data_IF_848476769519
#
_entry.id   IF_848476769519
#
_cell.length_a   1.000
_cell.length_b   1.000
_cell.length_c   1.000
_cell.angle_alpha   90.00
_cell.angle_beta   90.00
_cell.angle_gamma   90.00
#
_symmetry.space_group_name_H-M   'P 1'
#
loop_
_entity.id
_entity.type
_entity.pdbx_description
1 polymer ?
#
# COMPACT_ATOMS: atom_id res chain seq x y z
N UNK A 1 -19.82 -9.14 -7.45
CA UNK A 1 -20.12 -8.79 -8.77
C UNK A 1 -19.85 -7.51 -9.16
N UNK A 2 -20.77 -6.49 -8.14
CA UNK A 2 -20.81 -5.09 -7.98
C UNK A 2 -19.48 -4.17 -7.79
N UNK A 3 -18.28 -4.91 -7.15
CA UNK A 3 -16.56 -4.32 -7.22
C UNK A 3 -16.33 -4.27 -8.37
N UNK A 4 -16.62 -5.56 -9.03
CA UNK A 4 -16.10 -6.31 -10.66
C UNK A 4 -16.41 -5.16 -11.48
N UNK A 5 -17.82 -5.11 -11.37
CA UNK A 5 -18.70 -3.64 -12.79
C UNK A 5 -17.79 -2.56 -12.21
N UNK A 6 -17.91 -1.95 -11.60
CA UNK A 6 -17.38 -0.48 -10.80
C UNK A 6 -15.59 -0.52 -11.27
N UNK A 7 -14.68 -1.37 -10.58
CA UNK A 7 -13.47 -1.95 -11.54
C UNK A 7 -13.66 -1.91 -13.05
N UNK A 8 -13.96 -2.48 -13.59
CA UNK A 8 -13.86 -2.74 -15.46
C UNK A 8 -14.52 -0.65 -15.66
N UNK A 9 -15.12 -0.57 -15.00
CA UNK A 9 -15.97 0.84 -15.56
C UNK A 9 -14.46 1.71 -15.05
N UNK A 10 -13.85 1.65 -14.18
CA UNK A 10 -12.82 2.72 -14.04
C UNK A 10 -11.30 2.06 -15.33
N UNK A 11 -11.39 0.78 -15.21
CA UNK A 11 -10.46 0.70 -16.36
C UNK A 11 -10.98 0.64 -17.52
N UNK A 12 -11.73 0.87 -18.21
CA UNK A 12 -12.19 1.36 -19.07
C UNK A 12 -12.20 3.22 -19.91
N UNK A 13 -12.50 3.99 -18.55
CA UNK A 13 -12.11 5.39 -18.11
C UNK A 13 -10.53 5.64 -18.31
N UNK A 14 -9.79 4.67 -17.92
CA UNK A 14 -8.67 5.51 -17.90
C UNK A 14 -7.88 4.79 -19.37
N UNK A 15 -8.33 3.57 -19.78
CA UNK A 15 -8.21 3.16 -21.27
C UNK A 15 -8.58 4.53 -22.50
N UNK A 16 -9.91 5.13 -22.25
CA UNK A 16 -10.42 5.79 -23.08
C UNK A 16 -9.44 7.64 -23.06
N UNK A 17 -9.53 7.61 -21.56
CA UNK A 17 -8.36 8.58 -21.30
C UNK A 17 -6.85 8.37 -21.52
N UNK A 18 -5.95 7.44 -22.65
CA UNK A 18 -5.18 7.10 -23.11
C UNK A 18 -3.78 6.62 -22.08
N UNK A 19 -4.31 7.09 -20.84
CA UNK A 19 -3.31 6.31 -19.70
C UNK A 19 -3.50 4.58 -19.15
N UNK A 20 -2.95 4.37 -20.49
CA UNK A 20 -2.66 2.87 -20.28
C UNK A 20 -1.87 2.40 -19.10
N UNK A 21 -1.21 2.87 -18.54
CA UNK A 21 0.22 2.54 -17.61
C UNK A 21 -1.07 2.57 -16.36
N UNK A 22 -1.46 3.91 -16.19
CA UNK A 22 -2.58 3.86 -14.68
C UNK A 22 -3.73 2.57 -14.98
N UNK A 23 -3.85 2.37 -15.81
CA UNK A 23 -5.09 1.42 -16.24
C UNK A 23 -4.11 -0.21 -15.90
N UNK A 24 -2.74 0.01 -16.43
CA UNK A 24 -2.63 -1.64 -16.28
C UNK A 24 -2.40 -1.85 -14.88
N UNK A 25 -1.59 -0.80 -13.98
CA UNK A 25 -1.61 -0.64 -12.27
C UNK A 25 -2.90 -1.08 -11.82
N UNK A 26 -4.42 -0.50 -12.73
CA UNK A 26 -5.57 -0.33 -11.72
C UNK A 26 -6.09 -1.70 -12.03
N UNK A 27 -5.94 -2.49 -12.98
CA UNK A 27 -6.29 -3.81 -13.16
C UNK A 27 -5.40 -4.65 -12.51
N UNK A 28 -4.36 -5.21 -12.94
CA UNK A 28 -3.37 -5.76 -11.99
C UNK A 28 -3.56 -5.63 -10.44
N UNK A 29 -3.24 -4.89 -10.08
CA UNK A 29 -3.74 -4.64 -8.51
C UNK A 29 -5.62 -5.16 -7.99
N UNK A 30 -6.50 -5.06 -9.24
CA UNK A 30 -7.94 -5.15 -8.37
C UNK A 30 -7.66 -7.19 -8.70
N UNK A 31 -6.88 -7.51 -10.20
CA UNK A 31 -7.02 -9.22 -9.98
C UNK A 31 -6.13 -9.31 -8.52
N UNK A 32 -5.07 -9.06 -8.75
CA UNK A 32 -4.92 -9.34 -7.12
C UNK A 32 -5.35 -9.67 -6.32
N UNK A 33 -5.84 -8.57 -5.49
CA UNK A 33 -7.13 -8.36 -4.59
C UNK A 33 -7.95 -9.13 -4.74
N UNK A 34 -8.45 -9.65 -5.80
CA UNK A 34 -10.11 -10.30 -5.90
C UNK A 34 -9.06 -11.73 -6.11
N UNK A 35 -8.08 -12.07 -6.05
CA UNK A 35 -7.54 -13.67 -5.78
C UNK A 35 -7.28 -13.61 -4.49
N UNK A 36 -6.40 -12.37 -3.64
CA UNK A 36 -6.31 -12.83 -2.13
C UNK A 36 -7.91 -12.87 -1.67
N UNK A 37 -8.60 -11.97 -1.97
CA UNK A 37 -10.04 -12.28 -1.26
C UNK A 37 -10.79 -13.58 -1.50
N UNK A 38 -11.01 -14.07 -3.10
CA UNK A 38 -11.93 -15.54 -2.98
C UNK A 38 -10.85 -16.77 -3.53
N UNK A 39 -9.46 -16.66 -2.88
CA UNK A 39 -8.60 -17.81 -3.08
C UNK A 39 -8.85 -18.71 -3.90
N UNK A 40 -9.27 -18.12 -5.24
CA UNK A 40 -9.80 -18.97 -6.30
C UNK A 40 -8.46 -18.50 -7.15
N UNK A 41 -7.57 -19.75 -7.45
CA UNK A 41 -6.49 -18.88 -9.08
C UNK A 41 -6.61 -19.02 -10.00
N UNK A 42 -8.06 -19.98 -10.68
CA UNK A 42 -8.76 -19.33 -11.67
C UNK A 42 -9.06 -18.05 -12.17
N UNK A 43 -9.59 -16.80 -10.90
CA UNK A 43 -9.46 -15.63 -11.19
C UNK A 43 -8.78 -14.79 -11.82
N UNK A 44 -7.35 -15.68 -11.29
CA UNK A 44 -5.73 -14.83 -11.52
C UNK A 44 -5.52 -15.02 -12.92
N UNK A 45 -5.88 -16.37 -13.06
CA UNK A 45 -5.56 -17.20 -14.58
C UNK A 45 -6.42 -16.69 -15.72
N UNK A 46 -7.70 -16.20 -15.42
CA UNK A 46 -8.54 -15.50 -16.15
C UNK A 46 -8.29 -14.04 -15.98
N UNK A 47 -7.84 -13.37 -15.22
CA UNK A 47 -7.69 -11.80 -15.10
C UNK A 47 -5.89 -11.83 -16.35
N UNK A 48 -5.22 -12.62 -15.56
CA UNK A 48 -4.19 -12.56 -16.72
C UNK A 48 -4.13 -12.97 -18.69
N UNK A 49 -4.95 -13.77 -18.57
CA UNK A 49 -5.73 -13.82 -19.56
C UNK A 49 -6.18 -12.67 -20.89
N UNK A 50 -7.10 -12.21 -20.14
CA UNK A 50 -7.99 -10.99 -19.89
C UNK A 50 -7.34 -9.64 -20.80
N UNK A 51 -5.87 -9.31 -19.53
CA UNK A 51 -5.30 -8.76 -19.59
C UNK A 51 -3.92 -8.98 -20.94
N UNK A 52 -3.58 -9.89 -21.35
CA UNK A 52 -2.69 -10.38 -22.35
C UNK A 52 -3.54 -10.04 -23.82
N UNK A 53 -4.97 -10.60 -23.61
CA UNK A 53 -6.02 -10.33 -24.94
C UNK A 53 -6.28 -8.63 -25.09
N UNK A 54 -6.50 -7.51 -23.74
CA UNK A 54 -6.61 -6.37 -23.74
C UNK A 54 -5.39 -5.91 -24.18
N UNK A 55 -4.26 -5.97 -24.30
CA UNK A 55 -3.01 -5.70 -24.17
C UNK A 55 -2.62 -5.45 -25.86
N UNK A 56 -2.99 -6.68 -26.23
CA UNK A 56 -2.82 -7.39 -27.56
C UNK A 56 -3.76 -6.17 -28.39
N UNK A 57 -5.54 -6.45 -28.32
CA UNK A 57 -5.97 -5.41 -28.36
C UNK A 57 -5.47 -4.04 -28.38
N UNK A 58 -4.93 -3.54 -27.33
CA UNK A 58 -4.71 -1.98 -27.80
C UNK A 58 -3.53 -1.83 -28.27
N UNK A 59 -2.45 -2.99 -28.25
CA UNK A 59 -1.58 -2.50 -29.37
C UNK A 59 -1.90 -2.40 -30.95
N UNK A 60 -3.29 -2.71 -31.24
CA UNK A 60 -3.59 -2.78 -32.64
C UNK A 60 -4.80 -1.58 -32.71
N UNK A 61 -5.31 -1.24 -32.11
CA UNK A 61 -6.50 -0.04 -31.80
C UNK A 61 -5.67 1.37 -31.52
N UNK A 62 -5.10 1.00 -30.52
CA UNK A 62 -3.94 2.98 -30.25
C UNK A 62 -2.49 3.05 -30.95
N UNK A 63 -2.54 4.06 -31.18
CA UNK A 63 -1.86 4.48 -32.16
C UNK A 63 0.14 4.44 -31.38
N UNK A 64 -0.26 4.98 -30.13
CA UNK A 64 0.50 5.25 -29.19
C UNK A 64 1.27 4.13 -28.87
N UNK A 65 0.38 3.50 -28.42
CA UNK A 65 0.80 2.13 -27.65
C UNK A 65 1.59 1.47 -28.97
N UNK A 66 1.62 1.36 -29.85
CA UNK A 66 2.11 0.51 -31.39
C UNK A 66 3.35 1.14 -31.59
N UNK A 67 3.76 2.59 -30.97
CA UNK A 67 5.26 3.05 -31.46
C UNK A 67 5.60 2.66 -29.75
N UNK A 68 5.24 2.68 -28.82
CA UNK A 68 6.07 2.13 -27.74
C UNK A 68 6.70 0.47 -27.82
N UNK A 69 5.49 -0.49 -28.51
CA UNK A 69 5.63 -1.49 -28.78
C UNK A 69 6.96 -2.01 -29.85
N UNK A 70 6.94 -1.09 -30.91
CA UNK A 70 7.95 -0.54 -31.92
C UNK A 70 9.58 -0.28 -31.00
N UNK A 71 9.51 0.84 -30.63
CA UNK A 71 10.48 1.22 -29.54
C UNK A 71 11.18 0.11 -28.84
N UNK A 72 10.54 -0.35 -28.02
CA UNK A 72 10.88 -1.89 -27.12
C UNK A 72 11.30 -3.01 -28.26
N UNK A 73 10.42 -3.28 -29.11
CA UNK A 73 11.25 -4.20 -30.38
C UNK A 73 12.72 -3.67 -30.46
N UNK A 74 12.81 -2.71 -31.09
CA UNK A 74 14.20 -2.01 -31.97
C UNK A 74 13.85 -0.50 -31.75
N UNK A 75 14.54 0.02 -30.70
CA UNK A 75 14.83 1.52 -30.61
C UNK A 75 15.27 2.01 -31.51
N UNK A 76 16.15 1.17 -32.24
CA UNK A 76 17.53 1.78 -33.22
C UNK A 76 16.89 2.02 -34.29
N UNK A 77 16.02 1.21 -34.90
CA UNK A 77 15.55 1.29 -36.17
C UNK A 77 14.16 2.47 -36.25
N UNK A 78 13.94 2.72 -34.86
CA UNK A 78 12.66 4.19 -34.83
C UNK A 78 12.69 4.91 -34.21
N UNK A 79 14.40 5.19 -34.22
CA UNK A 79 15.02 6.45 -33.57
C UNK A 79 13.80 7.86 -33.69
N UNK A 80 13.97 7.98 -34.94
CA UNK A 80 13.30 9.14 -35.10
C UNK A 80 11.62 9.10 -35.30
N UNK A 81 11.28 8.25 -34.64
CA UNK A 81 9.32 7.97 -34.57
C UNK A 81 8.79 7.64 -33.24
N UNK A 82 9.95 7.83 -32.32
CA UNK A 82 9.34 7.13 -30.89
C UNK A 82 10.06 6.04 -30.01
N UNK A 83 11.32 5.66 -30.86
CA UNK A 83 12.65 4.83 -30.25
C UNK A 83 13.82 6.00 -29.65
N UNK A 84 13.20 6.99 -29.98
CA UNK A 84 14.78 7.91 -29.06
C UNK A 84 14.82 7.86 -27.64
N UNK A 85 13.62 8.10 -27.37
CA UNK A 85 13.58 8.10 -25.65
C UNK A 85 14.56 6.82 -24.72
N UNK A 86 13.82 5.67 -24.99
CA UNK A 86 14.47 4.27 -25.01
C UNK A 86 15.65 3.99 -25.63
N UNK A 87 16.45 4.56 -26.35
CA UNK A 87 17.55 4.15 -27.44
C UNK A 87 18.36 4.94 -26.21
N UNK A 88 17.97 6.15 -26.20
CA UNK A 88 19.17 7.43 -25.41
C UNK A 88 19.48 6.83 -23.76
N UNK A 89 18.08 6.29 -23.12
CA UNK A 89 17.68 5.48 -21.67
C UNK A 89 19.12 4.10 -22.05
N UNK A 90 19.14 2.95 -22.69
CA UNK A 90 20.06 2.16 -23.06
C UNK A 90 21.71 2.65 -23.34
N UNK A 91 21.62 3.60 -23.95
CA UNK A 91 22.59 4.78 -24.17
C UNK A 91 23.48 4.82 -23.03
N UNK A 92 22.56 5.98 -21.97
CA UNK A 92 23.23 5.85 -20.31
C UNK A 92 23.38 5.18 -19.89
N UNK A 93 22.14 4.24 -19.83
CA UNK A 93 23.10 2.70 -19.16
C UNK A 93 24.24 2.39 -19.46
N UNK A 94 24.75 1.99 -20.54
CA UNK A 94 25.99 1.51 -21.25
C UNK A 94 26.88 2.83 -20.77
N UNK A 95 26.87 3.79 -21.03
CA UNK A 95 28.19 4.60 -21.02
C UNK A 95 28.26 5.23 -19.01
N UNK A 96 27.28 5.05 -18.55
CA UNK A 96 27.46 4.45 -16.86
C UNK A 96 28.37 3.52 -16.22
N UNK A 97 28.42 2.49 -17.08
CA UNK A 97 29.01 0.93 -17.06
C UNK A 97 28.97 0.90 -15.73
N UNK A 98 29.94 -0.20 -14.76
CA UNK A 98 29.80 -0.36 -13.52
C UNK A 98 29.72 0.95 -12.05
N UNK A 99 30.45 1.87 -12.47
CA UNK A 99 31.27 2.87 -11.63
C UNK A 99 30.63 4.14 -11.54
N UNK A 100 29.92 4.30 -13.10
CA UNK A 100 29.13 5.36 -13.31
C UNK A 100 30.27 6.79 -13.69
N UNK A 101 29.62 7.77 -14.57
CA UNK A 101 30.40 8.60 -15.26
C UNK A 101 30.94 9.78 -13.97
N UNK A 102 30.07 9.63 -12.74
CA UNK A 102 30.44 11.06 -11.84
C UNK A 102 29.28 11.83 -11.58
N UNK A 103 29.09 12.50 -10.65
CA UNK A 103 27.98 13.68 -10.69
C UNK A 103 28.15 14.66 -11.95
N UNK A 104 26.99 14.90 -12.57
CA UNK A 104 26.78 16.17 -13.10
C UNK A 104 28.11 16.10 -13.98
N UNK A 105 28.57 14.88 -14.59
CA UNK A 105 29.86 14.20 -15.92
C UNK A 105 28.86 13.63 -16.84
N UNK A 106 27.73 13.01 -16.29
CA UNK A 106 26.44 12.66 -17.38
C UNK A 106 26.01 13.24 -18.48
N UNK A 107 25.02 13.35 -19.14
CA UNK A 107 23.94 14.24 -19.73
C UNK A 107 22.74 13.82 -20.15
N UNK A 108 21.94 13.13 -18.89
CA UNK A 108 20.97 13.33 -18.51
C UNK A 108 19.71 14.32 -18.87
N UNK A 109 19.99 15.02 -19.57
CA UNK A 109 19.19 15.93 -20.07
C UNK A 109 19.09 15.73 -22.23
N UNK A 110 19.99 14.94 -22.29
CA UNK A 110 19.44 14.23 -23.32
C UNK A 110 18.93 13.14 -23.66
N UNK A 111 18.18 12.68 -22.76
CA UNK A 111 17.34 11.57 -22.44
C UNK A 111 15.30 12.78 -22.08
N UNK A 112 15.20 12.32 -23.02
CA UNK A 112 13.79 13.23 -23.22
C UNK A 112 13.02 12.37 -21.84
N UNK A 113 12.42 13.26 -20.71
CA UNK A 113 11.85 12.70 -19.47
C UNK A 113 12.75 12.43 -18.55
N UNK A 114 13.94 12.57 -18.78
CA UNK A 114 14.77 12.00 -17.79
C UNK A 114 14.92 11.86 -16.56
N UNK A 115 14.46 13.15 -16.16
CA UNK A 115 13.72 13.39 -14.70
C UNK A 115 12.54 12.47 -14.19
N UNK A 116 11.62 12.47 -15.04
CA UNK A 116 10.39 11.49 -14.48
C UNK A 116 10.33 10.56 -15.03
N UNK A 117 9.97 9.49 -15.97
CA UNK A 117 9.93 8.42 -16.70
C UNK A 117 11.31 7.09 -16.81
N UNK A 118 12.55 8.43 -17.03
CA UNK A 118 14.00 7.81 -17.75
C UNK A 118 14.40 8.27 -16.44
N UNK A 119 14.32 8.44 -15.22
CA UNK A 119 15.35 9.50 -14.26
C UNK A 119 16.12 7.99 -13.70
N UNK A 120 15.51 6.28 -13.87
CA UNK A 120 16.75 5.49 -13.51
C UNK A 120 18.16 5.52 -14.29
N UNK A 121 17.47 5.32 -15.86
CA UNK A 121 18.74 5.57 -16.60
C UNK A 121 19.72 6.63 -16.16
N UNK A 122 18.89 7.78 -15.72
CA UNK A 122 19.86 8.98 -15.37
C UNK A 122 20.86 8.88 -14.45
N UNK A 123 20.32 8.18 -13.36
CA UNK A 123 20.98 7.66 -12.33
C UNK A 123 22.16 6.82 -12.88
N UNK A 124 21.33 6.10 -13.47
CA UNK A 124 22.58 4.95 -13.78
C UNK A 124 23.75 5.34 -14.76
N UNK A 125 23.41 6.46 -15.38
CA UNK A 125 24.94 7.26 -16.00
C UNK A 125 25.66 7.82 -15.18
N UNK A 126 24.98 9.04 -14.42
CA UNK A 126 25.88 9.19 -13.45
C UNK A 126 26.92 8.32 -12.01
N UNK A 127 25.93 7.38 -11.71
CA UNK A 127 26.23 6.65 -10.32
C UNK A 127 26.32 5.34 -10.91
N UNK A 128 26.38 4.81 -12.00
CA UNK A 128 26.36 3.64 -12.46
C UNK A 128 25.68 2.79 -11.82
N UNK A 129 26.01 1.31 -12.53
CA UNK A 129 25.54 -0.19 -12.34
C UNK A 129 25.28 -0.26 -11.32
N UNK A 130 26.43 -0.39 -10.35
CA UNK A 130 26.13 -0.73 -8.68
C UNK A 130 24.98 -0.37 -8.15
N UNK A 131 25.14 1.21 -7.90
CA UNK A 131 24.11 1.89 -7.41
C UNK A 131 22.68 1.58 -8.19
N UNK A 132 22.69 1.51 -9.43
CA UNK A 132 21.14 1.13 -10.04
C UNK A 132 21.04 -0.34 -9.07
N UNK A 133 21.65 -1.41 -8.97
CA UNK A 133 21.14 -2.60 -8.64
C UNK A 133 20.99 -2.28 -7.15
N UNK A 134 21.58 -1.33 -6.25
CA UNK A 134 21.19 -1.18 -4.94
C UNK A 134 19.86 -0.53 -5.00
N UNK A 135 19.69 0.52 -5.76
CA UNK A 135 18.41 1.39 -5.68
C UNK A 135 17.29 0.20 -5.94
N UNK A 136 17.69 -1.02 -7.22
CA UNK A 136 16.34 -1.92 -7.12
C UNK A 136 16.11 -2.95 -5.78
N UNK A 137 17.08 -2.98 -5.46
CA UNK A 137 16.77 -3.95 -4.04
C UNK A 137 16.49 -3.43 -2.85
N UNK A 138 16.39 -1.57 -2.55
CA UNK A 138 15.81 -1.17 -1.55
C UNK A 138 14.23 -0.96 -2.23
N UNK A 139 14.36 -0.53 -3.31
CA UNK A 139 12.82 -0.95 -3.78
C UNK A 139 11.81 -2.18 -3.06
N UNK A 140 12.89 -3.36 -3.62
CA UNK A 140 12.48 -4.82 -3.68
C UNK A 140 12.08 -4.77 -2.28
N UNK A 141 13.20 -4.72 -1.01
CA UNK A 141 12.94 -4.89 0.21
C UNK A 141 12.06 -3.71 0.76
N UNK A 142 11.53 -2.61 0.08
CA UNK A 142 10.50 -1.90 0.80
C UNK A 142 8.98 -2.77 0.40
N UNK A 143 9.09 -3.26 -1.18
CA UNK A 143 8.02 -4.49 -1.32
C UNK A 143 7.87 -5.09 -0.73
N UNK A 144 8.86 -5.96 -0.04
CA UNK A 144 8.37 -7.18 0.77
C UNK A 144 8.44 -6.91 2.34
N UNK A 145 8.92 -5.60 2.68
CA UNK A 145 8.32 -5.14 4.10
C UNK A 145 7.03 -4.58 3.74
N UNK A 146 6.11 -4.31 2.73
CA UNK A 146 4.75 -3.63 2.60
C UNK A 146 3.86 -5.05 2.68
N UNK A 147 4.52 -6.45 1.81
CA UNK A 147 3.77 -7.70 1.64
C UNK A 147 4.02 -8.45 3.14
N UNK A 148 5.33 -8.15 3.88
CA UNK A 148 5.09 -8.62 4.84
C UNK A 148 3.86 -8.60 6.10
N UNK A 149 3.60 -7.36 6.22
CA UNK A 149 2.90 -6.26 6.74
C UNK A 149 1.62 -6.82 6.86
N UNK A 150 0.93 -6.56 5.44
CA UNK A 150 -0.17 -6.90 4.90
C UNK A 150 -0.37 -8.87 5.20
N UNK A 151 0.10 -9.45 5.51
CA UNK A 151 -0.14 -10.96 5.39
C UNK A 151 0.46 -11.10 7.05
N UNK A 152 0.26 -10.36 8.47
CA UNK A 152 0.49 -10.28 9.17
C UNK A 152 -1.00 -9.97 10.14
N UNK A 153 -1.56 -8.68 9.29
CA UNK A 153 -2.83 -8.54 9.54
C UNK A 153 -3.42 -9.51 9.69
N UNK A 154 -4.08 -9.38 10.73
CA UNK A 154 -5.90 -10.64 11.04
C UNK A 154 -7.22 -9.90 10.00
N UNK A 155 -7.26 -8.69 10.46
CA UNK A 155 -8.74 -8.37 9.98
C UNK A 155 -8.69 -8.59 8.06
N UNK A 156 -9.38 -8.90 7.79
CA UNK A 156 -9.68 -8.89 6.03
C UNK A 156 -9.61 -7.87 5.60
N UNK A 157 -10.13 -6.61 6.03
CA UNK A 157 -10.36 -5.33 5.34
C UNK A 157 -8.72 -4.94 5.27
N UNK A 158 -8.33 -4.62 6.49
CA UNK A 158 -7.20 -3.66 6.18
C UNK A 158 -5.65 -4.68 5.71
N UNK A 159 -6.35 -6.04 5.80
CA UNK A 159 -5.08 -6.77 5.06
C UNK A 159 -5.34 -6.54 3.37
N UNK A 160 -6.35 -6.26 2.98
CA UNK A 160 -6.73 -6.39 1.48
C UNK A 160 -6.11 -4.56 0.82
N UNK A 161 -6.39 -3.79 2.00
CA UNK A 161 -5.85 -2.44 1.82
C UNK A 161 -4.21 -2.22 1.82
N UNK A 162 -3.57 -3.16 2.73
CA UNK A 162 -2.30 -3.07 3.13
C UNK A 162 -1.76 -3.70 2.01
N UNK A 163 -2.22 -5.35 1.33
CA UNK A 163 -1.60 -5.91 0.07
C UNK A 163 -1.75 -4.85 -1.29
N UNK A 164 -3.23 -4.12 -1.33
CA UNK A 164 -3.37 -3.95 -2.45
C UNK A 164 -2.63 -2.17 -3.31
N UNK A 165 -2.23 -1.61 -1.84
CA UNK A 165 -1.10 -0.59 -1.99
C UNK A 165 0.53 -1.30 -1.96
N UNK A 166 0.81 -2.05 -1.78
CA UNK A 166 2.01 -2.73 -1.93
C UNK A 166 2.13 -3.62 -2.88
N UNK A 167 0.68 -4.42 -4.24
CA UNK A 167 0.62 -4.23 -4.94
C UNK A 167 0.85 -3.31 -6.14
N UNK A 168 -0.25 -2.12 -5.80
CA UNK A 168 0.09 -1.00 -6.74
C UNK A 168 2.40 -0.27 -6.70
N UNK A 169 2.66 -0.20 -5.45
CA UNK A 169 3.90 0.54 -5.45
C UNK A 169 4.76 -0.95 -5.99
N UNK A 170 4.33 -2.25 -5.85
CA UNK A 170 5.34 -3.04 -6.21
C UNK A 170 4.96 -3.27 -7.89
N UNK A 171 4.35 -3.05 -8.30
CA UNK A 171 3.74 -3.17 -10.05
C UNK A 171 4.53 -1.57 -10.42
N UNK A 172 4.15 -0.60 -9.67
CA UNK A 172 4.63 1.20 -10.35
C UNK A 172 6.09 0.71 -10.47
N UNK A 173 7.26 0.39 -8.99
CA UNK A 173 8.21 -0.08 -9.44
C UNK A 173 9.11 -1.22 -10.71
N UNK A 174 8.02 -2.37 -11.04
CA UNK A 174 8.32 -3.09 -11.90
C UNK A 174 7.99 -2.34 -13.12
N UNK A 175 7.08 -1.77 -13.25
CA UNK A 175 6.84 -0.98 -14.89
C UNK A 175 7.85 0.42 -15.14
N UNK A 176 8.47 0.83 -14.23
CA UNK A 176 9.12 1.93 -14.39
C UNK A 176 10.63 1.19 -14.95
N UNK A 177 11.29 0.84 -13.93
CA UNK A 177 11.92 0.29 -14.03
C UNK A 177 12.63 -1.08 -15.20
N UNK A 178 11.49 -1.53 -15.90
CA UNK A 178 11.03 -3.17 -16.90
C UNK A 178 11.20 -2.06 -17.82
N UNK A 179 10.35 -0.82 -17.82
CA UNK A 179 10.34 -0.14 -19.10
C UNK A 179 11.65 0.46 -19.56
N UNK A 180 12.51 0.98 -18.87
CA UNK A 180 13.85 2.21 -18.89
C UNK A 180 15.03 0.95 -19.43
N UNK A 181 14.64 -0.22 -18.67
CA UNK A 181 16.05 -1.50 -19.13
C UNK A 181 15.27 -2.16 -20.30
N UNK A 182 14.79 -2.00 -21.13
CA UNK A 182 13.93 -2.52 -22.09
C UNK A 182 13.11 -4.12 -21.83
N UNK A 183 13.03 -4.34 -20.64
CA UNK A 183 12.33 -5.98 -20.61
C UNK A 183 11.21 -5.96 -20.97
N UNK A 184 10.22 -4.47 -20.50
CA UNK A 184 8.95 -4.41 -21.37
C UNK A 184 8.64 -3.11 -22.07
N UNK A 185 7.48 -2.69 -22.44
CA UNK A 185 7.09 -1.31 -23.10
C UNK A 185 7.26 -0.71 -21.93
N UNK A 186 7.62 0.81 -22.38
CA UNK A 186 7.62 1.45 -21.04
C UNK A 186 5.92 2.24 -21.53
N UNK A 187 5.80 2.33 -20.05
CA UNK A 187 4.67 2.77 -19.62
C UNK A 187 4.23 3.93 -19.62
N UNK A 188 5.63 5.00 -19.06
CA UNK A 188 4.95 6.55 -18.65
C UNK A 188 4.84 6.24 -17.39
N UNK A 189 5.17 5.68 -16.65
CA UNK A 189 5.00 5.82 -15.22
C UNK A 189 6.13 6.30 -14.27
N UNK A 190 5.91 7.21 -13.19
CA UNK A 190 7.16 7.40 -12.79
C UNK A 190 7.75 6.49 -11.44
N UNK A 191 9.05 6.44 -10.99
CA UNK A 191 9.34 5.84 -10.16
C UNK A 191 8.96 6.15 -8.83
N UNK A 192 8.38 5.11 -7.88
CA UNK A 192 7.86 6.08 -6.41
C UNK A 192 9.28 6.55 -5.57
N UNK A 193 8.61 7.82 -4.96
CA UNK A 193 9.89 8.43 -4.45
C UNK A 193 11.12 8.96 -5.09
N UNK A 194 11.72 8.27 -6.32
CA UNK A 194 12.91 8.84 -7.12
C UNK A 194 12.69 9.67 -8.29
N UNK A 195 11.06 9.75 -8.80
CA UNK A 195 11.50 10.53 -10.00
C UNK A 195 10.46 11.76 -9.56
N UNK A 196 11.02 12.76 -10.51
CA UNK A 196 10.65 14.33 -10.32
C UNK A 196 8.95 14.23 -10.89
N UNK A 197 7.81 14.51 -9.71
CA UNK A 197 6.78 14.49 -10.33
C UNK A 197 5.86 14.60 -8.71
N UNK A 198 5.48 16.26 -8.74
CA UNK A 198 4.50 16.33 -7.49
C UNK A 198 3.29 15.84 -7.08
N UNK A 199 2.85 15.57 -7.90
CA UNK A 199 1.47 14.55 -7.41
C UNK A 199 1.59 13.08 -7.26
N UNK A 200 2.76 12.67 -7.81
CA UNK A 200 3.10 11.05 -7.88
C UNK A 200 3.78 10.99 -6.51
N UNK A 201 4.70 11.93 -6.11
CA UNK A 201 5.41 11.93 -5.12
C UNK A 201 4.64 12.02 -3.60
N UNK A 202 3.33 13.35 -3.35
CA UNK A 202 2.63 13.12 -2.69
C UNK A 202 1.45 11.89 -2.60
N UNK A 203 0.82 11.30 -3.32
CA UNK A 203 0.49 10.26 -3.38
C UNK A 203 1.40 9.13 -2.86
N UNK A 204 2.69 8.60 -3.62
CA UNK A 204 3.24 7.68 -2.53
C UNK A 204 3.66 7.94 -1.40
N UNK A 205 3.68 9.64 -0.93
CA UNK A 205 3.58 9.32 1.02
C UNK A 205 2.54 9.37 1.36
N UNK A 206 0.63 9.64 0.74
CA UNK A 206 -0.15 9.31 1.65
C UNK A 206 0.16 7.40 1.34
N UNK A 207 0.40 6.72 0.36
CA UNK A 207 0.75 5.28 0.85
C UNK A 207 1.03 4.89 1.55
N UNK A 208 2.13 5.18 1.78
CA UNK A 208 3.04 4.58 3.00
C UNK A 208 3.28 5.30 4.09
N UNK A 209 2.14 6.42 4.32
CA UNK A 209 1.63 6.57 5.86
C UNK A 209 -0.05 5.79 6.10
N UNK A 210 -0.56 5.74 5.24
CA UNK A 210 -1.43 4.23 5.42
C UNK A 210 -1.26 2.96 5.88
N UNK A 211 0.41 2.83 4.87
CA UNK A 211 1.21 1.24 5.60
C UNK A 211 1.41 1.31 6.72
N UNK A 212 2.20 2.70 6.84
CA UNK A 212 2.46 2.82 8.29
C UNK A 212 1.42 2.82 9.67
N UNK A 213 0.60 3.36 9.65
CA UNK A 213 -0.57 3.39 10.45
C UNK A 213 -1.28 1.73 9.94
N UNK A 214 -1.10 0.97 9.46
CA UNK A 214 -1.42 -0.35 9.19
C UNK A 214 -0.91 -1.16 10.37
N UNK A 215 0.71 -0.81 10.33
CA UNK A 215 1.80 -1.60 10.70
C UNK A 215 1.50 -1.10 12.09
N UNK A 216 1.13 0.15 12.59
CA UNK A 216 0.72 0.45 14.03
C UNK A 216 -0.29 -0.36 14.72
N UNK A 217 -1.63 -0.41 13.65
CA UNK A 217 -2.85 -1.05 14.18
C UNK A 217 -2.96 -2.49 14.37
N UNK A 218 -1.93 -3.26 13.65
CA UNK A 218 -1.00 -4.40 13.90
C UNK A 218 -0.12 -4.67 15.53
N UNK A 219 0.44 -3.83 15.68
CA UNK A 219 1.12 -3.87 16.93
C UNK A 219 0.55 -4.16 18.16
N UNK A 220 -0.75 -2.55 17.92
CA UNK A 220 -1.71 -2.65 19.33
C UNK A 220 -2.59 -4.14 19.52
N UNK A 221 -2.25 -4.66 18.02
CA UNK A 221 -3.22 -5.94 18.39
C UNK A 221 -2.24 -6.85 19.25
N UNK A 222 -1.35 -7.11 18.80
CA UNK A 222 -0.21 -8.33 19.21
C UNK A 222 0.17 -7.79 20.76
N UNK A 223 -0.60 -6.22 20.84
CA UNK A 223 0.17 -6.24 22.18
C UNK A 223 -1.16 -6.51 23.22
N UNK A 224 -2.48 -6.15 22.61
CA UNK A 224 -3.51 -6.02 23.51
C UNK A 224 -3.95 -7.81 23.87
N UNK A 225 -3.39 -8.63 22.77
CA UNK A 225 -3.75 -10.26 23.00
C UNK A 225 -2.58 -10.84 24.29
N UNK A 226 -1.23 -9.90 23.85
CA UNK A 226 0.17 -10.28 25.05
C UNK A 226 -0.12 -10.34 26.70
N UNK A 227 -1.28 -8.88 26.56
CA UNK A 227 -1.88 -8.33 28.26
C UNK A 227 -2.95 -9.39 28.37
N UNK A 228 -3.59 -9.87 27.27
CA UNK A 228 -4.52 -10.95 27.82
C UNK A 228 -4.43 -12.07 28.31
N UNK A 229 -3.48 -12.55 27.71
CA UNK A 229 -2.67 -13.92 28.22
C UNK A 229 -1.80 -13.86 29.39
N UNK A 230 -1.41 -12.42 29.97
CA UNK A 230 -0.79 -12.35 30.92
C UNK A 230 -1.68 -12.00 32.60
N UNK A 231 -2.85 -11.50 32.29
CA UNK A 231 -4.37 -11.73 33.39
C UNK A 231 -4.04 -12.94 33.86
N UNK A 232 -3.76 -12.86 35.29
CA UNK A 232 -3.79 -13.94 36.03
C UNK A 232 -5.54 -14.30 36.00
N UNK A 233 -5.52 -16.23 35.65
CA UNK A 233 -7.14 -16.81 35.72
C UNK A 233 -7.40 -16.17 37.05
N UNK A 234 -8.31 -15.71 37.68
CA UNK A 234 -8.98 -15.36 38.57
C UNK A 234 -9.56 -16.96 39.31
N UNK A 235 -8.43 -16.97 40.27
CA UNK A 235 -9.03 -18.63 40.62
C UNK A 235 -10.51 -18.61 41.06
N UNK A 236 -11.48 -19.36 40.67
CA UNK A 236 -12.73 -19.43 40.72
C UNK A 236 -13.43 -19.31 42.58
N UNK A 237 -13.69 -18.36 42.95
CA UNK A 237 -14.24 -17.67 43.49
C UNK A 237 -14.73 -19.58 44.99
N UNK A 238 -13.94 -20.05 45.83
CA UNK A 238 -14.62 -21.29 46.71
C UNK A 238 -15.77 -20.42 46.99
N UNK A 239 -17.09 -21.04 46.86
CA UNK A 239 -18.53 -20.95 47.31
C UNK A 239 -18.12 -21.78 48.60
N UNK A 240 -18.08 -20.95 49.54
CA UNK A 240 -18.09 -21.40 51.09
C UNK A 240 -19.38 -22.26 51.38
N UNK A 241 -19.01 -23.48 51.74
CA UNK A 241 -20.51 -23.93 51.76
C UNK A 241 -21.17 -24.16 52.97
N UNK A 242 -22.56 -23.56 52.41
CA UNK A 242 -23.54 -22.99 53.40
C UNK A 242 -23.92 -24.26 54.81
N UNK A 243 -23.30 -23.54 55.56
CA UNK A 243 -23.39 -24.84 56.78
C UNK A 243 -24.66 -24.46 57.57
N UNK A 244 -24.82 -25.91 58.12
CA UNK A 244 -26.12 -26.42 58.06
C UNK A 244 -27.43 -25.75 58.82
N UNK A 245 -28.51 -26.22 58.35
CA UNK A 245 -29.57 -25.78 59.86
C UNK A 245 -29.51 -26.75 60.62
N UNK A 246 -29.40 -25.36 61.84
CA UNK A 246 -29.68 -25.84 63.39
C UNK A 246 -31.20 -25.22 63.94
N UNK A 247 -31.69 -26.51 64.01
CA UNK A 247 -33.91 -26.29 64.28
C UNK A 247 -33.57 -25.77 65.91
N UNK A 248 -34.58 -25.55 65.98
CA UNK A 248 -35.55 -25.52 67.22
C UNK A 248 -35.05 -24.35 68.36
N UNK A 249 -36.14 -23.56 69.16
CA UNK A 249 -36.07 -23.01 69.86
C UNK A 249 -36.78 -21.50 70.19
N UNK A 250 -37.82 -21.12 70.86
CA UNK A 250 -39.06 -20.30 70.77
C UNK A 250 -39.15 -18.85 70.94
N UNK A 251 -40.49 -18.52 70.08
CA UNK A 251 -41.02 -17.36 70.51
C UNK A 251 -40.64 -16.18 71.35
N UNK A 252 -40.40 -15.24 71.24
CA UNK A 252 -41.05 -14.35 72.43
C UNK A 252 -41.05 -12.71 71.83
N UNK A 253 -41.89 -12.25 72.02
CA UNK A 253 -42.57 -11.30 71.42
C UNK A 253 -42.48 -9.87 72.39
N UNK A 254 -41.86 -9.00 71.62
CA UNK A 254 -42.55 -7.30 71.76
C UNK A 254 -41.92 -6.24 71.24
N UNK A 255 -42.55 -5.66 70.39
CA UNK A 255 -42.92 -4.30 69.94
C UNK A 255 -41.73 -3.34 69.34
N UNK A 256 -42.35 -2.42 68.67
CA UNK A 256 -41.49 -1.72 67.94
C UNK A 256 -40.79 -0.19 68.00
N UNK A 257 -39.59 0.11 67.26
CA UNK A 257 -39.65 1.47 67.35
C UNK A 257 -38.53 2.16 66.22
N UNK A 258 -39.63 2.99 65.68
CA UNK A 258 -39.30 4.24 65.22
C UNK A 258 -38.23 4.25 64.13
N UNK A 259 -38.49 4.52 62.14
CA UNK A 259 -38.16 5.62 61.53
C UNK A 259 -37.31 6.49 61.74
N UNK A 260 -36.10 5.92 60.97
CA UNK A 260 -35.61 7.33 60.41
C UNK A 260 -35.06 7.24 58.97
N UNK A 261 -35.39 8.24 58.33
CA UNK A 261 -35.80 8.47 57.06
C UNK A 261 -34.34 9.40 56.83
N UNK A 262 -33.40 9.28 56.06
CA UNK A 262 -32.47 10.53 54.77
C UNK A 262 -32.23 9.73 53.91
N UNK A 263 -32.35 11.07 53.18
CA UNK A 263 -32.89 11.07 51.72
C UNK A 263 -31.05 11.62 51.36
N UNK A 264 -30.43 10.38 50.07
CA UNK A 264 -29.45 11.04 49.32
C UNK A 264 -28.72 12.66 48.98
N UNK A 265 -28.16 13.16 49.72
CA UNK A 265 -27.99 14.50 48.90
C UNK A 265 -26.58 14.36 47.70
N UNK A 266 -27.66 15.68 47.05
CA UNK A 266 -27.37 15.68 45.58
C UNK A 266 -25.77 16.97 45.58
N UNK A 267 -24.98 16.86 44.10
CA UNK A 267 -23.92 17.93 44.04
C UNK A 267 -22.54 17.75 44.17
N UNK A 268 -22.18 17.14 42.58
CA UNK A 268 -20.84 18.65 42.56
C UNK A 268 -20.96 18.41 40.94
N UNK A 269 -21.00 18.92 39.71
CA UNK A 269 -20.42 19.63 38.66
C UNK A 269 -19.48 19.93 38.84
N UNK A 270 -18.05 19.18 38.46
CA UNK A 270 -17.08 20.81 38.66
C UNK A 270 -17.05 21.24 36.84
N UNK A 271 -17.06 22.24 36.68
CA UNK A 271 -17.08 22.98 35.76
C UNK A 271 -15.60 23.18 35.03
N UNK A 272 -16.18 22.89 33.68
CA UNK A 272 -14.49 23.11 33.03
C UNK A 272 -14.63 24.43 32.51
N UNK A 273 -13.53 25.48 32.74
CA UNK A 273 -13.09 26.45 32.29
C UNK A 273 -12.31 26.77 30.63
N UNK A 274 -13.01 27.43 29.88
CA UNK A 274 -12.77 27.36 28.76
C UNK A 274 -11.68 28.73 27.79
N UNK A 275 -10.63 28.47 29.20
CA UNK A 275 -10.14 29.77 29.13
C UNK A 275 -8.09 29.21 28.79
N UNK A 276 -8.19 28.35 28.52
CA UNK A 276 -6.51 27.64 28.09
C UNK A 276 -6.13 27.23 26.97
N UNK A 277 -6.59 28.03 25.93
CA UNK A 277 -6.06 27.64 24.34
C UNK A 277 -5.44 28.98 24.07
N UNK A 278 -4.41 29.72 24.24
CA UNK A 278 -4.23 31.54 23.65
C UNK A 278 -2.64 31.13 23.25
N UNK A 279 -1.74 29.99 23.96
CA UNK A 279 -0.27 30.46 23.92
C UNK A 279 0.24 29.23 23.19
N UNK A 280 0.08 28.84 22.19
CA UNK A 280 0.96 27.94 21.14
C UNK A 280 0.51 28.03 19.70
N UNK A 281 1.41 29.06 19.00
CA UNK A 281 1.49 29.72 17.89
C UNK A 281 3.03 30.02 17.45
#
# INVERSE_FOLDING_TARGET
MITTVIAAIHVVILVVSTDLGAALIFFVTYVVMLYVATRNAGYLAAGLGLGAVAAIGASKIFSHVRVRVAAWKDPFAVIDKGGYQVAHSLFAIGTGSWVGMGLYQGMPQKIPVGKSDFVFAAISEEMGGIFAICIILVCFSCYLMTLNIAMQIRDQFYKLIALGLGTVYGIQVFLTIGGVIKCIPSTGVTLPFISYGGSSLFCTMIMFAIIQGLYILRQDEDEGESDEKRKPISKPRKTEPVGGYHRSGPVNKTEPSKYDTQKPKSGKKSRFDEDDIEDLW
#
